data_IF_857665017847
#
_entry.id   IF_857665017847
#
_cell.length_a   1.000
_cell.length_b   1.000
_cell.length_c   1.000
_cell.angle_alpha   90.00
_cell.angle_beta   90.00
_cell.angle_gamma   90.00
#
_symmetry.space_group_name_H-M   'P 1'
#
loop_
_entity.id
_entity.type
_entity.pdbx_description
1 polymer ?
#
# COMPACT_ATOMS: atom_id res chain seq x y z
N UNK A 1 9.69 6.49 2.40
CA UNK A 1 9.19 7.00 4.37
C UNK A 1 9.50 8.26 4.29
N UNK A 2 10.64 9.17 4.24
CA UNK A 2 10.85 9.96 4.89
C UNK A 2 10.04 11.73 4.27
N UNK A 3 9.36 11.64 3.39
CA UNK A 3 8.42 12.86 2.83
C UNK A 3 7.20 11.89 3.24
N UNK A 4 6.56 11.31 3.40
CA UNK A 4 5.33 10.90 3.98
C UNK A 4 5.54 11.11 5.80
N UNK A 5 6.59 10.52 6.61
CA UNK A 5 6.69 10.96 8.01
C UNK A 5 6.73 12.63 7.94
N UNK A 6 7.08 13.81 7.37
CA UNK A 6 7.02 14.67 7.51
C UNK A 6 5.65 15.35 7.11
N UNK A 7 5.44 14.63 6.27
CA UNK A 7 4.04 15.01 5.66
C UNK A 7 2.68 14.76 7.10
N UNK A 8 2.75 14.12 7.79
CA UNK A 8 1.90 13.61 8.65
C UNK A 8 2.42 14.38 10.16
N UNK A 9 3.17 15.14 10.58
CA UNK A 9 4.25 15.75 11.13
C UNK A 9 3.35 16.64 11.85
N UNK A 10 3.26 16.48 13.07
CA UNK A 10 2.37 17.66 13.94
C UNK A 10 0.82 16.91 13.96
N UNK A 11 0.49 15.97 13.18
CA UNK A 11 -1.44 15.35 12.44
C UNK A 11 -0.50 14.42 13.21
N UNK A 12 -0.78 13.89 14.77
CA UNK A 12 -0.73 12.73 15.94
C UNK A 12 -1.79 11.87 15.49
N UNK A 13 -2.75 11.98 14.76
CA UNK A 13 -4.26 11.76 14.63
C UNK A 13 -3.84 10.62 13.26
N UNK A 14 -3.43 11.65 12.07
CA UNK A 14 -2.80 10.49 11.31
C UNK A 14 -1.37 10.09 11.27
N UNK A 15 -0.72 10.81 12.41
CA UNK A 15 1.07 9.81 12.42
C UNK A 15 0.52 8.46 12.95
N UNK A 16 -0.61 8.01 14.15
CA UNK A 16 -0.87 6.90 14.45
C UNK A 16 -1.69 5.77 13.93
N UNK A 17 -2.16 6.48 12.54
CA UNK A 17 -2.23 5.80 11.46
C UNK A 17 -1.31 4.60 11.11
N UNK A 18 -1.82 3.46 10.46
CA UNK A 18 -0.68 2.74 9.15
C UNK A 18 -0.81 3.19 8.05
N UNK A 19 -0.03 2.99 7.16
CA UNK A 19 -0.09 3.61 5.97
C UNK A 19 -1.01 3.02 5.00
N UNK A 20 -1.85 2.09 4.79
CA UNK A 20 -2.28 1.43 4.65
C UNK A 20 -3.65 1.91 4.83
N UNK A 21 -4.36 2.62 6.27
CA UNK A 21 -5.14 3.41 6.55
C UNK A 21 -5.22 4.27 6.30
N UNK A 22 -4.16 5.27 6.05
CA UNK A 22 -3.79 6.97 5.65
C UNK A 22 -4.38 6.40 4.25
N UNK A 23 -3.67 5.91 3.19
CA UNK A 23 -3.78 5.42 1.43
C UNK A 23 -5.95 4.89 1.11
N UNK A 24 -6.33 4.06 2.14
CA UNK A 24 -7.28 3.49 2.19
C UNK A 24 -8.50 4.99 1.82
N UNK A 25 -8.13 5.84 3.01
CA UNK A 25 -9.01 6.99 3.26
C UNK A 25 -8.70 8.72 3.02
N UNK A 26 -8.21 8.71 1.66
CA UNK A 26 -7.51 9.86 1.56
C UNK A 26 -8.50 11.09 2.36
N UNK A 27 -9.80 10.86 1.57
CA UNK A 27 -10.70 12.47 1.60
C UNK A 27 -10.68 12.13 3.23
N UNK A 28 -10.71 11.67 4.18
CA UNK A 28 -9.89 12.12 5.62
C UNK A 28 -8.91 12.91 5.91
N UNK A 29 -7.75 12.93 5.30
CA UNK A 29 -6.21 13.51 4.94
C UNK A 29 -7.12 15.10 4.47
N UNK A 30 -6.20 16.08 5.49
CA UNK A 30 -6.36 17.59 5.21
C UNK A 30 -6.10 17.92 4.03
N UNK A 31 -6.89 18.87 2.91
CA UNK A 31 -6.66 19.17 1.60
C UNK A 31 -4.81 19.17 1.35
N UNK A 32 -4.29 20.16 2.18
CA UNK A 32 -2.99 20.70 2.04
C UNK A 32 -1.56 19.62 1.96
N UNK A 33 -2.14 18.67 2.65
CA UNK A 33 -1.24 17.58 2.90
C UNK A 33 -1.71 16.26 2.00
N UNK A 34 -2.63 15.97 1.54
CA UNK A 34 -3.15 15.39 0.70
C UNK A 34 -2.54 14.37 -0.15
N UNK A 35 -2.51 15.20 -1.76
CA UNK A 35 -1.37 14.95 -2.34
C UNK A 35 -0.07 13.89 -2.15
N UNK A 36 1.00 14.39 -0.72
CA UNK A 36 2.23 14.65 -0.35
C UNK A 36 1.57 12.59 0.13
N UNK A 37 0.39 12.35 1.09
CA UNK A 37 -0.02 11.37 1.83
C UNK A 37 -0.01 10.52 0.54
N UNK A 38 -0.89 10.64 -0.75
CA UNK A 38 -1.35 9.85 -1.53
C UNK A 38 -0.09 9.06 -2.09
N UNK A 39 0.89 9.96 -2.81
CA UNK A 39 1.98 9.78 -3.52
C UNK A 39 3.53 9.08 -2.67
N UNK A 40 3.14 9.60 -1.33
CA UNK A 40 4.53 9.16 -0.57
C UNK A 40 4.07 7.83 0.12
N UNK A 41 3.01 7.85 0.64
CA UNK A 41 2.55 6.67 1.43
C UNK A 41 1.89 5.48 0.51
N UNK A 42 1.17 5.91 -0.74
CA UNK A 42 0.81 4.95 -1.95
C UNK A 42 2.36 4.59 -2.13
N UNK A 43 3.48 5.36 -2.40
CA UNK A 43 4.49 4.69 -2.95
C UNK A 43 5.49 3.71 -2.00
N UNK A 44 4.65 4.07 -0.57
CA UNK A 44 5.64 3.15 0.57
C UNK A 44 4.84 1.72 0.43
N UNK A 45 3.47 1.60 0.31
CA UNK A 45 2.93 0.41 0.64
C UNK A 45 2.87 -0.45 -0.61
N UNK A 46 2.80 0.44 -1.32
CA UNK A 46 3.21 -0.03 -2.98
C UNK A 46 4.76 -1.15 -2.97
N UNK A 47 5.38 -0.70 -2.50
CA UNK A 47 7.08 -0.83 -2.29
C UNK A 47 7.30 -2.09 -1.32
N UNK A 48 6.40 -2.04 -0.36
CA UNK A 48 6.33 -3.36 0.60
C UNK A 48 5.68 -4.14 0.27
N UNK A 49 4.46 -4.18 -0.34
CA UNK A 49 4.18 -5.10 -1.24
C UNK A 49 4.66 -6.01 -2.17
N UNK A 50 5.16 -4.87 -3.16
CA UNK A 50 6.52 -5.93 -3.66
C UNK A 50 7.19 -6.49 -3.52
N UNK A 51 8.13 -6.03 -2.71
CA UNK A 51 9.25 -6.79 -1.87
C UNK A 51 8.70 -8.08 -1.47
N UNK A 52 7.40 -8.16 -0.72
CA UNK A 52 6.63 -9.39 -0.20
C UNK A 52 6.19 -10.78 -1.23
N UNK A 53 6.09 -9.57 -2.91
CA UNK A 53 5.77 -10.79 -3.31
C UNK A 53 7.06 -11.79 -4.63
N UNK A 54 7.76 -11.15 -4.08
CA UNK A 54 9.13 -11.52 -5.00
C UNK A 54 9.70 -12.83 -4.04
N UNK A 55 10.82 -13.50 -4.44
CA UNK A 55 10.92 -15.14 -3.69
C UNK A 55 12.04 -14.95 -4.95
N UNK A 56 13.69 -15.31 -4.13
CA UNK A 56 14.42 -16.26 -5.17
C UNK A 56 14.18 -17.65 -5.49
N UNK A 57 13.05 -18.25 -4.81
CA UNK A 57 12.43 -19.66 -5.38
C UNK A 57 11.08 -19.43 -5.86
N UNK A 58 10.57 -18.31 -5.74
CA UNK A 58 9.41 -18.23 -6.87
C UNK A 58 9.27 -18.64 -7.82
N UNK A 59 8.04 -18.17 -8.77
CA UNK A 59 7.46 -18.40 -9.76
C UNK A 59 6.63 -20.05 -10.04
N UNK A 60 6.72 -20.55 -11.32
CA UNK A 60 6.11 -21.30 -11.68
C UNK A 60 4.53 -20.90 -11.68
N UNK A 61 3.51 -22.22 -11.78
CA UNK A 61 2.01 -22.02 -11.84
C UNK A 61 1.74 -21.13 -10.18
N UNK A 62 0.34 -20.11 -10.44
CA UNK A 62 -0.31 -20.23 -9.20
C UNK A 62 -1.04 -21.64 -8.51
N UNK A 63 -1.05 -21.65 -7.32
CA UNK A 63 -1.56 -23.06 -6.63
C UNK A 63 -2.58 -22.61 -5.73
N UNK A 64 -3.23 -23.84 -5.45
CA UNK A 64 -4.58 -23.20 -4.42
C UNK A 64 -4.91 -23.00 -5.03
N UNK A 65 -6.44 -22.19 -3.69
CA UNK A 65 -7.48 -21.51 -4.06
C UNK A 65 -7.39 -20.41 -5.06
N UNK A 66 -6.26 -19.46 -5.25
CA UNK A 66 -5.97 -18.93 -6.25
C UNK A 66 -5.89 -19.14 -7.37
N UNK A 67 -5.05 -20.39 -7.64
CA UNK A 67 -5.55 -21.14 -8.88
C UNK A 67 -6.38 -21.64 -9.59
N UNK A 68 -7.64 -21.81 -8.87
CA UNK A 68 -8.63 -22.14 -8.92
C UNK A 68 -9.69 -20.67 -9.79
N UNK A 69 -9.60 -19.63 -8.44
CA UNK A 69 -10.11 -18.56 -8.78
C UNK A 69 -9.67 -17.75 -10.16
N UNK A 70 -8.36 -17.84 -10.35
CA UNK A 70 -7.63 -17.22 -11.68
C UNK A 70 -8.30 -18.08 -12.99
N UNK A 71 -8.23 -19.48 -12.74
CA UNK A 71 -9.17 -20.00 -14.12
C UNK A 71 -10.37 -20.06 -14.28
N UNK A 72 -10.88 -20.06 -13.48
CA UNK A 72 -12.47 -19.11 -13.17
C UNK A 72 -12.78 -18.40 -13.46
N UNK A 73 -12.35 -16.92 -13.16
CA UNK A 73 -12.00 -16.00 -13.57
C UNK A 73 -11.75 -15.64 -15.14
N UNK A 74 -10.31 -16.04 -15.90
CA UNK A 74 -9.56 -15.62 -16.99
C UNK A 74 -9.81 -16.72 -17.84
N UNK A 75 -9.86 -18.02 -17.44
CA UNK A 75 -10.25 -19.23 -18.43
C UNK A 75 -8.63 -20.39 -17.83
#
# INVERSE_FOLDING_TARGET
MTNLNKAVEGNTALANKSVEELVADLDSVPENIRTAVRNNGGGHANHKLFWTLLSPNGGGEPTGALAEEINSVFG
#
